data_IF_098370240495
#
_entry.id   IF_098370240495
#
_cell.length_a   1.000
_cell.length_b   1.000
_cell.length_c   1.000
_cell.angle_alpha   90.00
_cell.angle_beta   90.00
_cell.angle_gamma   90.00
#
_symmetry.space_group_name_H-M   'P 1'
#
loop_
_entity.id
_entity.type
_entity.pdbx_description
1 polymer ?
#
# COMPACT_ATOMS: atom_id res chain seq x y z
N UNK A 1 -70.57 31.70 23.95
CA UNK A 1 -69.54 32.26 25.48
C UNK A 1 -68.43 30.78 25.26
N UNK A 2 -67.38 31.56 25.17
CA UNK A 2 -66.13 31.06 25.27
C UNK A 2 -65.39 29.91 24.68
N UNK A 3 -64.26 29.96 23.80
CA UNK A 3 -63.28 29.26 23.60
C UNK A 3 -62.57 29.05 24.67
N UNK A 4 -61.63 27.85 24.40
CA UNK A 4 -60.22 27.60 24.90
C UNK A 4 -60.05 26.38 24.23
N UNK A 5 -59.12 25.74 23.24
CA UNK A 5 -57.70 25.91 23.33
C UNK A 5 -56.70 25.22 24.01
N UNK A 6 -55.69 24.48 24.02
CA UNK A 6 -54.35 24.02 24.44
C UNK A 6 -54.59 22.35 25.36
N UNK A 7 -53.81 21.02 24.99
CA UNK A 7 -52.60 20.74 24.42
C UNK A 7 -52.58 19.62 23.93
N UNK A 8 -51.00 19.20 23.12
CA UNK A 8 -50.47 18.27 22.79
C UNK A 8 -50.38 17.56 24.17
N UNK A 9 -50.07 15.68 23.91
CA UNK A 9 -49.36 15.03 24.33
C UNK A 9 -49.01 14.03 23.72
N UNK A 10 -47.99 13.87 23.10
CA UNK A 10 -47.68 12.50 22.13
C UNK A 10 -47.24 11.70 23.28
N UNK A 11 -47.45 10.11 23.35
CA UNK A 11 -46.86 9.12 23.88
C UNK A 11 -46.44 7.76 23.25
N UNK A 12 -45.31 8.13 22.97
CA UNK A 12 -44.36 7.22 22.84
C UNK A 12 -44.26 5.81 23.34
N UNK A 13 -44.68 4.70 23.12
CA UNK A 13 -43.59 3.35 23.13
C UNK A 13 -42.83 2.80 22.53
N UNK A 14 -42.16 2.71 23.21
CA UNK A 14 -40.76 2.72 22.48
C UNK A 14 -40.06 0.90 22.38
N UNK A 15 -39.73 0.87 21.05
CA UNK A 15 -38.60 -0.42 20.55
C UNK A 15 -37.64 -0.23 20.78
N UNK A 16 -36.68 -0.60 22.12
CA UNK A 16 -34.83 -0.30 22.71
C UNK A 16 -34.72 -1.26 21.81
N UNK A 17 -34.24 -1.17 20.57
CA UNK A 17 -33.35 -2.62 19.99
C UNK A 17 -31.72 -1.43 20.33
N UNK A 18 -31.67 -2.32 21.67
CA UNK A 18 -29.79 -2.14 21.53
C UNK A 18 -29.72 -2.92 20.67
N UNK A 19 -28.82 -2.07 19.46
CA UNK A 19 -28.04 -2.05 18.69
C UNK A 19 -26.50 -1.79 18.85
N UNK A 20 -25.91 -2.44 19.89
CA UNK A 20 -24.63 -2.18 19.85
C UNK A 20 -23.19 -1.85 18.73
N UNK A 21 -23.71 -0.20 18.49
CA UNK A 21 -23.16 0.26 17.31
C UNK A 21 -21.67 -0.34 17.60
N UNK A 22 -20.91 -1.23 17.39
CA UNK A 22 -19.70 -1.30 17.19
C UNK A 22 -18.96 0.02 17.53
N UNK A 23 -17.80 0.85 18.15
CA UNK A 23 -17.17 2.07 17.95
C UNK A 23 -16.28 1.70 16.97
N UNK A 24 -16.82 2.24 15.92
CA UNK A 24 -15.72 2.21 14.54
C UNK A 24 -14.60 3.19 14.95
N UNK A 25 -13.64 2.70 15.91
CA UNK A 25 -12.69 3.75 16.39
C UNK A 25 -11.86 4.52 15.17
N UNK A 26 -12.54 5.76 14.48
CA UNK A 26 -12.15 6.53 13.46
C UNK A 26 -11.03 7.65 13.68
N UNK A 27 -10.49 7.97 14.47
CA UNK A 27 -9.75 9.05 15.33
C UNK A 27 -8.21 8.68 15.26
N UNK A 28 -7.85 6.79 14.65
CA UNK A 28 -6.54 6.84 14.78
C UNK A 28 -5.92 7.95 13.92
N UNK A 29 -4.57 8.94 14.17
CA UNK A 29 -3.88 8.85 13.16
C UNK A 29 -2.81 8.61 12.88
N UNK A 30 -2.83 7.23 12.72
CA UNK A 30 -1.42 6.50 12.33
C UNK A 30 -2.35 5.59 10.66
N UNK A 31 -3.31 5.75 11.01
CA UNK A 31 -4.13 4.86 9.78
C UNK A 31 -4.11 5.34 8.78
N UNK A 32 -4.23 6.63 8.45
CA UNK A 32 -3.59 7.34 7.32
C UNK A 32 -2.51 7.17 6.17
N UNK A 33 -1.45 7.38 7.18
CA UNK A 33 -0.28 6.90 6.73
C UNK A 33 -0.05 5.48 6.18
N UNK A 34 -0.42 4.92 6.66
CA UNK A 34 -0.52 2.87 6.67
C UNK A 34 -1.37 2.86 5.34
N UNK A 35 -2.26 3.25 5.07
CA UNK A 35 -3.15 3.35 3.84
C UNK A 35 -2.23 3.96 2.46
N UNK A 36 -1.96 4.96 2.85
CA UNK A 36 -0.93 5.95 1.97
C UNK A 36 0.12 4.66 1.37
N UNK A 37 1.15 4.78 1.94
CA UNK A 37 2.15 3.51 2.02
C UNK A 37 1.58 2.20 1.28
N UNK A 38 0.63 1.80 1.78
CA UNK A 38 0.39 0.36 1.16
C UNK A 38 -0.36 0.73 -0.37
N UNK A 39 -0.91 1.85 -0.29
CA UNK A 39 -1.88 2.14 -1.86
C UNK A 39 -0.61 2.64 -2.72
N UNK A 40 0.20 3.41 -2.24
CA UNK A 40 1.43 3.69 -3.34
C UNK A 40 2.86 2.72 -3.50
N UNK A 41 2.44 1.86 -2.85
CA UNK A 41 3.87 0.29 -3.06
C UNK A 41 2.95 -0.79 -3.71
N UNK A 42 2.03 -0.71 -3.63
CA UNK A 42 1.24 -1.90 -4.11
C UNK A 42 0.38 -1.73 -5.49
N UNK A 43 0.33 -0.35 -5.61
CA UNK A 43 -0.23 -0.32 -7.16
C UNK A 43 1.00 0.06 -8.08
N UNK A 44 0.79 -0.63 -9.00
CA UNK A 44 1.97 -1.09 -9.86
C UNK A 44 1.63 -1.71 -11.57
N UNK A 45 2.47 -1.44 -12.19
CA UNK A 45 4.10 -0.88 -12.33
C UNK A 45 3.76 0.82 -11.68
N UNK A 46 5.05 1.16 -10.95
CA UNK A 46 5.05 2.93 -11.38
C UNK A 46 5.71 3.07 -12.10
N UNK A 47 5.40 3.56 -13.18
CA UNK A 47 6.34 3.84 -14.53
C UNK A 47 7.57 4.42 -14.11
N UNK A 48 7.93 5.80 -13.00
CA UNK A 48 8.71 6.52 -13.07
C UNK A 48 9.72 5.73 -12.35
N UNK A 49 9.29 5.02 -11.10
CA UNK A 49 10.27 3.93 -10.40
C UNK A 49 10.80 2.96 -11.26
N UNK A 50 10.39 2.34 -12.10
CA UNK A 50 10.74 1.49 -13.40
C UNK A 50 11.46 1.88 -14.03
N UNK A 51 10.96 3.32 -14.91
CA UNK A 51 12.29 3.92 -15.52
C UNK A 51 13.60 4.17 -14.56
N UNK A 52 13.34 4.58 -13.32
CA UNK A 52 14.43 5.62 -12.95
C UNK A 52 15.20 3.95 -12.59
N UNK A 53 14.73 2.62 -12.21
CA UNK A 53 15.71 1.34 -12.32
C UNK A 53 16.12 0.53 -13.38
N UNK A 54 15.53 0.67 -14.49
CA UNK A 54 15.76 0.02 -16.05
C UNK A 54 16.85 0.59 -16.90
N UNK A 55 16.85 2.39 -16.77
CA UNK A 55 17.59 3.37 -17.38
C UNK A 55 19.05 2.84 -17.48
N UNK A 56 19.92 2.29 -16.40
CA UNK A 56 21.33 2.07 -16.91
C UNK A 56 21.40 1.03 -17.95
N UNK A 57 20.48 -0.37 -17.67
CA UNK A 57 20.36 -1.37 -18.37
C UNK A 57 20.25 -1.28 -19.38
N UNK A 58 19.08 -0.33 -20.03
CA UNK A 58 18.78 0.15 -21.54
C UNK A 58 19.95 1.12 -21.92
N UNK A 59 20.91 1.81 -21.48
CA UNK A 59 21.60 2.04 -22.27
C UNK A 59 22.53 1.57 -22.36
N UNK A 60 23.05 0.48 -21.58
CA UNK A 60 23.83 -0.90 -21.92
C UNK A 60 23.09 -1.32 -23.43
N UNK A 61 22.35 -1.85 -23.07
CA UNK A 61 21.54 -2.49 -24.54
C UNK A 61 21.68 -1.56 -26.11
N UNK A 62 21.71 -0.30 -25.31
CA UNK A 62 21.46 0.09 -26.47
C UNK A 62 22.55 0.59 -27.61
N UNK A 63 23.93 0.48 -26.76
CA UNK A 63 25.22 0.47 -26.62
C UNK A 63 25.99 1.56 -26.14
N UNK A 64 25.27 2.14 -25.75
CA UNK A 64 25.81 3.40 -25.00
C UNK A 64 26.57 3.34 -23.54
N UNK A 65 27.79 3.87 -23.61
CA UNK A 65 28.88 3.70 -21.84
C UNK A 65 27.80 4.30 -21.08
N UNK A 66 28.11 3.30 -20.39
CA UNK A 66 27.32 2.83 -19.23
C UNK A 66 28.65 2.92 -17.84
N UNK A 67 28.85 4.63 -17.18
CA UNK A 67 29.72 4.95 -16.44
C UNK A 67 29.22 5.02 -14.96
N UNK A 68 30.44 5.09 -13.43
CA UNK A 68 30.08 4.97 -12.70
C UNK A 68 29.45 5.88 -12.22
N UNK A 69 29.22 7.41 -13.52
CA UNK A 69 28.54 8.40 -13.06
C UNK A 69 27.26 8.30 -13.69
N UNK A 70 26.85 7.38 -14.15
CA UNK A 70 25.59 6.74 -15.13
C UNK A 70 24.78 6.20 -13.65
N UNK A 71 25.63 5.20 -13.50
CA UNK A 71 24.91 4.25 -11.99
C UNK A 71 24.37 5.25 -10.56
N UNK A 72 25.13 6.13 -10.70
CA UNK A 72 25.58 7.24 -9.59
C UNK A 72 24.37 7.94 -9.57
N UNK A 73 23.96 8.47 -11.08
CA UNK A 73 23.02 9.07 -11.21
C UNK A 73 21.37 8.56 -11.18
N UNK A 74 21.25 7.82 -11.70
CA UNK A 74 20.57 6.85 -11.85
C UNK A 74 19.57 6.06 -9.59
N UNK A 75 20.82 5.99 -9.29
CA UNK A 75 20.68 5.71 -8.08
C UNK A 75 20.44 6.70 -6.76
N UNK A 76 21.08 7.86 -7.53
CA UNK A 76 20.41 9.33 -6.72
C UNK A 76 18.94 9.50 -6.80
N UNK A 77 18.24 9.34 -8.59
CA UNK A 77 17.06 9.71 -8.81
C UNK A 77 16.37 8.77 -8.09
N UNK A 78 16.79 6.88 -8.16
CA UNK A 78 15.96 6.09 -7.29
C UNK A 78 15.92 6.73 -6.01
N UNK A 79 16.93 7.33 -5.17
CA UNK A 79 16.78 7.20 -4.05
C UNK A 79 15.64 8.38 -3.32
N UNK A 80 16.08 9.35 -4.58
CA UNK A 80 15.07 10.67 -4.35
C UNK A 80 13.39 10.07 -4.38
N UNK A 81 13.09 9.34 -5.59
CA UNK A 81 12.22 8.93 -5.44
C UNK A 81 10.95 8.39 -4.76
N UNK A 82 11.78 7.60 -3.66
CA UNK A 82 11.78 6.32 -2.81
C UNK A 82 11.48 7.72 -1.21
N UNK A 83 12.43 7.86 -1.05
CA UNK A 83 12.44 9.47 -0.17
C UNK A 83 11.61 10.20 -0.19
N UNK A 84 11.25 11.13 -1.37
CA UNK A 84 9.70 11.55 -1.31
C UNK A 84 8.77 10.88 -0.98
N UNK A 85 8.58 9.90 -1.53
CA UNK A 85 7.13 9.13 -1.49
C UNK A 85 7.24 8.41 -0.22
N UNK A 86 8.28 8.03 0.33
CA UNK A 86 8.19 7.14 1.83
C UNK A 86 8.46 7.92 2.78
N UNK A 87 9.81 8.60 3.12
CA UNK A 87 10.41 9.26 3.89
C UNK A 87 9.67 9.99 5.33
N UNK A 88 8.89 10.77 4.76
CA UNK A 88 7.86 11.40 6.01
C UNK A 88 6.49 10.05 6.93
N UNK A 89 7.01 9.34 6.16
CA UNK A 89 5.82 8.08 6.83
C UNK A 89 6.30 6.73 7.96
N UNK A 90 8.25 6.97 8.00
CA UNK A 90 8.72 5.64 8.53
C UNK A 90 10.00 6.51 9.41
N UNK A 91 10.31 5.94 10.00
CA UNK A 91 11.73 5.74 10.89
C UNK A 91 12.81 5.69 10.06
N UNK A 92 13.73 6.44 10.42
CA UNK A 92 14.87 5.92 8.82
C UNK A 92 14.97 3.94 9.07
N UNK A 93 15.04 4.13 10.13
CA UNK A 93 15.10 2.16 10.32
C UNK A 93 14.19 1.37 9.51
N UNK A 94 12.74 1.98 9.66
CA UNK A 94 11.47 1.43 8.87
C UNK A 94 11.99 2.24 7.91
N UNK A 95 11.91 2.77 7.09
CA UNK A 95 12.50 2.99 5.78
C UNK A 95 13.54 2.41 5.18
N UNK A 96 14.31 1.91 5.59
CA UNK A 96 15.69 1.24 5.36
C UNK A 96 15.03 -0.12 4.95
N UNK A 97 14.82 -0.70 5.72
CA UNK A 97 13.39 -2.15 5.91
C UNK A 97 12.80 -2.24 4.84
N UNK A 98 12.03 -1.30 4.76
CA UNK A 98 11.00 -1.72 3.85
C UNK A 98 11.54 -1.18 2.30
N UNK A 99 12.10 -0.10 2.25
CA UNK A 99 12.64 0.14 0.69
C UNK A 99 14.23 -0.48 0.26
N UNK A 100 14.83 -0.76 1.45
CA UNK A 100 16.23 -1.28 0.87
C UNK A 100 16.05 -2.81 1.02
N UNK A 101 15.80 -3.32 2.35
CA UNK A 101 16.42 -4.80 2.82
C UNK A 101 14.89 -5.78 2.12
N UNK A 102 13.71 -5.06 2.33
CA UNK A 102 12.84 -5.99 1.52
C UNK A 102 12.34 -5.45 0.08
N UNK A 103 12.83 -4.14 -0.80
CA UNK A 103 12.49 -4.10 -1.49
C UNK A 103 11.15 -3.72 -2.46
N UNK A 104 10.04 -3.56 -1.58
CA UNK A 104 8.81 -3.53 -1.78
C UNK A 104 8.17 -2.87 -2.63
N UNK A 105 8.36 -1.37 -2.87
CA UNK A 105 7.94 -0.57 -3.85
C UNK A 105 8.57 -1.09 -5.03
N UNK A 106 9.77 -1.54 -5.56
CA UNK A 106 10.23 -1.83 -6.13
C UNK A 106 10.45 -3.15 -7.15
N UNK A 107 10.12 -4.29 -6.02
CA UNK A 107 10.09 -5.29 -6.53
C UNK A 107 8.61 -5.41 -7.05
N UNK A 108 7.53 -5.00 -6.40
CA UNK A 108 6.41 -4.92 -7.52
C UNK A 108 5.82 -4.13 -8.60
N UNK A 109 6.84 -3.13 -8.62
CA UNK A 109 6.59 -1.97 -9.71
C UNK A 109 7.65 -2.80 -11.09
N UNK A 110 8.62 -3.23 -10.53
CA UNK A 110 9.54 -4.06 -11.92
C UNK A 110 8.88 -5.38 -12.43
N UNK A 111 8.99 -6.52 -11.46
CA UNK A 111 7.78 -7.80 -11.37
C UNK A 111 6.42 -7.66 -11.99
N UNK A 112 5.94 -6.26 -12.27
CA UNK A 112 4.29 -6.03 -12.67
C UNK A 112 4.95 -5.82 -14.14
N UNK A 113 5.87 -5.00 -14.20
CA UNK A 113 5.94 -3.91 -15.76
C UNK A 113 6.47 -5.41 -16.63
N UNK A 114 7.47 -6.08 -15.89
CA UNK A 114 8.38 -7.34 -16.42
C UNK A 114 7.49 -8.43 -17.23
N UNK A 115 6.72 -8.70 -16.11
CA UNK A 115 5.63 -9.55 -16.17
C UNK A 115 4.03 -9.16 -16.94
N UNK A 116 3.97 -8.27 -17.53
CA UNK A 116 2.49 -7.62 -18.12
C UNK A 116 1.51 -7.25 -17.09
N UNK A 117 1.91 -7.21 -15.96
CA UNK A 117 0.73 -7.26 -14.84
C UNK A 117 0.44 -5.40 -14.70
N UNK A 118 -0.60 -5.39 -14.11
CA UNK A 118 -1.69 -4.33 -13.78
C UNK A 118 -2.23 -4.31 -12.32
N UNK A 119 -1.67 -3.52 -11.42
CA UNK A 119 -2.42 -3.80 -9.88
C UNK A 119 -3.07 -2.65 -9.45
N UNK A 120 -3.71 -2.38 -9.19
CA UNK A 120 -4.50 -1.36 -8.43
C UNK A 120 -4.73 -1.85 -6.98
N UNK A 121 -4.58 -0.91 -6.03
CA UNK A 121 -5.42 -0.73 -4.26
C UNK A 121 -6.87 -0.74 -4.53
N UNK A 122 -7.51 -1.55 -4.06
CA UNK A 122 -9.25 -1.48 -4.26
C UNK A 122 -9.62 -0.92 -2.55
N UNK A 123 -9.14 -1.55 -1.84
CA UNK A 123 -9.48 -0.97 -0.33
C UNK A 123 -8.59 -1.51 0.46
N UNK A 124 -8.30 -1.20 1.52
CA UNK A 124 -7.18 -0.88 2.52
C UNK A 124 -7.92 -1.07 3.82
N UNK A 125 -8.25 -2.46 4.60
CA UNK A 125 -8.60 -2.68 6.03
C UNK A 125 -7.36 -2.23 6.97
N UNK A 126 -7.64 -1.86 7.89
CA UNK A 126 -7.05 -1.96 9.22
C UNK A 126 -7.11 -1.75 10.52
N UNK A 127 -6.86 -3.21 11.24
CA UNK A 127 -7.12 -3.16 12.29
C UNK A 127 -5.84 -2.97 13.40
N UNK A 128 -6.66 -2.07 14.67
CA UNK A 128 -5.42 -1.54 15.16
C UNK A 128 -5.24 -3.55 16.57
N UNK A 129 -4.29 -3.39 16.95
CA UNK A 129 -4.45 -4.57 17.81
C UNK A 129 -4.48 -3.96 19.23
N UNK A 130 -5.69 -4.56 19.74
CA UNK A 130 -6.04 -4.49 21.57
C UNK A 130 -4.95 -4.05 22.59
N UNK A 131 -4.53 -4.95 22.70
CA UNK A 131 -3.75 -5.13 23.64
C UNK A 131 -2.39 -4.62 23.45
N UNK A 132 -1.98 -3.83 22.17
CA UNK A 132 -0.65 -3.77 21.48
C UNK A 132 -0.75 -1.53 20.85
N UNK A 133 -0.91 -1.09 21.95
CA UNK A 133 -1.15 0.44 21.01
C UNK A 133 -0.85 1.31 19.28
N UNK A 134 0.45 0.57 19.49
CA UNK A 134 1.45 0.45 18.72
C UNK A 134 1.42 -0.59 17.21
N UNK A 135 0.75 -1.62 17.41
CA UNK A 135 1.34 -2.29 16.26
C UNK A 135 -0.39 -2.33 15.98
N UNK A 136 -0.96 -2.61 14.11
CA UNK A 136 -1.86 -2.93 13.31
C UNK A 136 -1.46 -4.04 12.62
N UNK A 137 -3.17 -5.03 11.97
CA UNK A 137 -3.20 -5.60 11.12
C UNK A 137 -3.87 -5.01 9.88
N UNK A 138 -3.26 -5.72 8.54
CA UNK A 138 -3.74 -4.85 7.61
C UNK A 138 -4.36 -6.19 6.44
N UNK A 139 -5.25 -5.70 5.97
CA UNK A 139 -5.71 -6.34 4.46
C UNK A 139 -6.12 -5.35 3.10
N UNK A 140 -5.40 -5.60 2.24
CA UNK A 140 -5.41 -5.11 1.42
C UNK A 140 -5.85 -5.52 0.53
N UNK A 141 -7.29 -5.31 -0.16
CA UNK A 141 -7.45 -6.17 -1.60
C UNK A 141 -6.83 -5.63 -2.91
N UNK A 142 -6.32 -6.37 -3.47
CA UNK A 142 -5.79 -6.03 -4.79
C UNK A 142 -6.35 -6.23 -6.06
N UNK A 143 -6.97 -5.47 -7.06
CA UNK A 143 -7.02 -5.97 -8.37
C UNK A 143 -5.82 -5.75 -9.04
N UNK A 144 -5.86 -7.17 -9.66
CA UNK A 144 -4.71 -7.21 -10.68
C UNK A 144 -5.20 -7.93 -12.30
N UNK A 145 -4.50 -7.56 -13.57
CA UNK A 145 -5.04 -8.33 -14.62
C UNK A 145 -3.46 -8.15 -15.04
N UNK A 146 -3.08 -8.95 -16.22
CA UNK A 146 -2.35 -9.57 -17.64
C UNK A 146 -2.95 -9.01 -18.65
N UNK A 147 -2.10 -8.86 -19.65
CA UNK A 147 -2.38 -8.49 -21.11
C UNK A 147 -3.21 -9.70 -21.84
N UNK A 148 -3.41 -11.09 -21.09
CA UNK A 148 -4.00 -11.99 -21.47
C UNK A 148 -5.40 -12.87 -20.93
N UNK A 149 -5.33 -11.64 -19.65
CA UNK A 149 -6.79 -12.34 -19.01
C UNK A 149 -7.34 -11.49 -18.43
N UNK A 150 -9.04 -11.68 -17.64
CA UNK A 150 -9.87 -10.77 -17.29
C UNK A 150 -9.37 -10.37 -15.72
N UNK A 151 -9.49 -9.38 -15.20
CA UNK A 151 -9.19 -8.69 -13.91
C UNK A 151 -9.98 -10.12 -12.86
N UNK A 152 -8.50 -10.31 -12.19
CA UNK A 152 -8.26 -10.81 -10.83
C UNK A 152 -8.27 -10.49 -9.54
N UNK A 153 -8.87 -11.03 -8.57
CA UNK A 153 -8.73 -9.86 -7.18
C UNK A 153 -8.16 -11.18 -6.06
N UNK A 154 -7.23 -10.40 -5.19
CA UNK A 154 -6.54 -10.99 -4.10
C UNK A 154 -6.45 -10.21 -2.64
N UNK A 155 -6.33 -10.99 -1.90
CA UNK A 155 -6.02 -9.94 -0.46
C UNK A 155 -4.87 -10.52 -0.04
N UNK A 156 -3.90 -9.46 -0.02
CA UNK A 156 -3.12 -9.36 0.55
C UNK A 156 -2.66 -9.02 1.85
N UNK A 157 -2.22 -9.37 2.86
CA UNK A 157 -1.96 -9.43 4.15
C UNK A 157 -0.79 -9.23 5.02
N UNK A 158 -0.80 -8.79 5.78
CA UNK A 158 0.68 -7.81 6.73
C UNK A 158 0.04 -7.03 7.86
N UNK A 159 1.22 -6.72 8.72
CA UNK A 159 1.55 -6.18 9.71
C UNK A 159 2.51 -4.94 9.94
N UNK A 160 1.96 -3.57 10.69
CA UNK A 160 2.38 -2.57 10.63
C UNK A 160 2.94 -2.39 12.24
N UNK A 161 4.15 -1.79 12.90
CA UNK A 161 4.44 -1.15 14.53
C UNK A 161 4.96 0.12 13.93
N UNK A 162 4.74 1.28 14.71
CA UNK A 162 4.79 2.53 15.34
C UNK A 162 5.85 2.84 15.95
N UNK A 163 6.56 3.52 15.83
CA UNK A 163 7.05 4.29 16.91
C UNK A 163 7.48 5.95 16.57
N UNK A 164 7.17 6.33 18.06
CA UNK A 164 6.67 8.16 17.78
C UNK A 164 5.39 8.45 16.70
N UNK A 165 5.02 8.14 16.44
CA UNK A 165 3.87 8.54 15.09
C UNK A 165 4.40 8.10 13.91
N UNK A 166 5.32 7.38 13.74
CA UNK A 166 5.90 6.43 12.60
C UNK A 166 5.95 5.62 12.28
N UNK A 167 6.03 4.70 10.77
CA UNK A 167 6.16 3.56 10.93
C UNK A 167 7.37 2.79 11.04
N UNK A 168 7.76 2.11 12.61
CA UNK A 168 9.24 1.32 12.56
C UNK A 168 8.82 0.24 12.07
N UNK A 169 8.23 -0.29 11.54
CA UNK A 169 8.06 -1.77 10.43
C UNK A 169 6.85 -1.53 9.87
N UNK A 170 6.73 -2.26 8.55
CA UNK A 170 5.46 -2.94 7.68
C UNK A 170 6.29 -4.09 6.96
N UNK A 171 5.61 -5.01 6.92
CA UNK A 171 5.49 -6.28 6.36
C UNK A 171 4.65 -7.33 5.94
N UNK A 172 4.59 -6.88 4.90
CA UNK A 172 3.68 -8.05 3.85
C UNK A 172 3.98 -9.57 4.18
N UNK A 173 3.38 -10.58 4.81
CA UNK A 173 3.00 -11.30 5.15
C UNK A 173 2.51 -12.90 4.69
N UNK A 174 1.79 -12.45 3.92
CA UNK A 174 1.22 -13.04 2.74
C UNK A 174 0.23 -12.21 1.46
N UNK A 175 1.18 -12.16 0.26
CA UNK A 175 -0.22 -11.71 -0.78
C UNK A 175 0.08 -13.21 -1.89
N UNK A 176 -0.79 -14.24 -1.22
CA UNK A 176 -1.18 -15.64 -1.99
C UNK A 176 0.00 -15.89 -3.65
N UNK A 177 1.23 -15.26 -3.44
CA UNK A 177 2.11 -15.73 -4.27
C UNK A 177 2.31 -15.19 -5.04
N UNK A 178 1.38 -13.86 -5.10
CA UNK A 178 1.30 -13.00 -6.40
C UNK A 178 2.76 -12.24 -6.62
N UNK A 179 3.51 -11.74 -5.76
CA UNK A 179 4.52 -11.13 -6.10
C UNK A 179 5.70 -12.40 -6.75
N UNK A 180 5.45 -13.53 -6.36
CA UNK A 180 6.58 -14.84 -6.44
C UNK A 180 6.30 -14.84 -7.95
N UNK A 181 4.80 -15.13 -8.52
CA UNK A 181 4.51 -15.53 -9.78
C UNK A 181 4.49 -14.23 -10.94
N UNK A 182 4.40 -13.31 -10.13
CA UNK A 182 5.45 -11.88 -11.68
C UNK A 182 7.04 -12.37 -11.43
N UNK A 183 7.36 -12.43 -10.68
CA UNK A 183 8.83 -12.50 -10.95
C UNK A 183 9.25 -13.63 -11.51
N UNK A 184 8.21 -14.92 -11.47
CA UNK A 184 8.58 -16.03 -12.04
C UNK A 184 8.71 -15.80 -14.09
N UNK A 185 7.29 -14.91 -13.59
CA UNK A 185 6.93 -14.53 -15.43
C UNK A 185 7.83 -13.66 -15.88
N UNK A 186 8.42 -12.74 -15.24
CA UNK A 186 9.81 -11.56 -15.53
C UNK A 186 10.65 -12.42 -16.25
N UNK A 187 11.51 -13.27 -15.30
CA UNK A 187 12.63 -14.21 -15.91
C UNK A 187 12.83 -14.85 -17.46
N UNK A 188 11.67 -15.03 -17.84
CA UNK A 188 11.22 -15.53 -19.40
C UNK A 188 12.09 -14.87 -20.39
N UNK A 189 13.22 -14.89 -20.20
CA UNK A 189 13.85 -14.41 -21.65
C UNK A 189 14.65 -15.63 -22.39
N UNK A 190 13.59 -15.74 -23.38
CA UNK A 190 14.00 -17.08 -24.31
C UNK A 190 15.03 -16.82 -25.11
N UNK A 191 15.92 -17.41 -24.27
CA UNK A 191 17.49 -17.86 -25.13
C UNK A 191 17.50 -18.34 -26.81
#
# INVERSE_FOLDING_TARGET
>A
MKKKMVFICFLLIGFTTIGACSAKNTDDSNIPSIKTVLNEALTAPNEELVDALLKPIEQLQSGDDVTESTISDATNEIDVLLRDTYGEYFTDYGYEKFVVQQSIPSSYSLYADGSGYQLTVKTIEVTKDKDHVNRYSFEVTLDYSTDKDEANTIVATGRVEFEDGKIASLDINDDKGLLEEMSAKTIKVDY
#
